data_IF_984481445774
#
_entry.id   IF_984481445774
#
_cell.length_a   1.000
_cell.length_b   1.000
_cell.length_c   1.000
_cell.angle_alpha   90.00
_cell.angle_beta   90.00
_cell.angle_gamma   90.00
#
_symmetry.space_group_name_H-M   'P 1'
#
loop_
_entity.id
_entity.type
_entity.pdbx_description
1 polymer ?
#
# COMPACT_ATOMS: atom_id res chain seq x y z
N UNK A 1 -24.31 2.34 -20.98
CA UNK A 1 -23.23 1.06 -21.38
C UNK A 1 -21.51 1.78 -20.92
N UNK A 2 -20.95 1.44 -20.10
CA UNK A 2 -19.85 2.01 -19.93
C UNK A 2 -18.60 0.75 -18.99
N UNK A 3 -20.22 -0.30 -18.55
CA UNK A 3 -19.69 -1.66 -18.40
C UNK A 3 -18.33 -2.73 -19.04
N UNK A 4 -18.08 -2.20 -20.20
CA UNK A 4 -17.44 -2.89 -21.24
C UNK A 4 -16.36 -2.24 -21.82
N UNK A 5 -15.88 -0.97 -20.54
CA UNK A 5 -15.17 -0.27 -21.31
C UNK A 5 -13.95 0.12 -20.08
N UNK A 6 -12.58 0.28 -20.26
CA UNK A 6 -11.80 0.31 -19.84
C UNK A 6 -11.85 1.04 -18.41
N UNK A 7 -12.86 2.46 -18.25
CA UNK A 7 -13.31 3.09 -17.35
C UNK A 7 -14.04 2.61 -16.45
N UNK A 8 -15.08 1.84 -17.23
CA UNK A 8 -16.11 1.06 -16.29
C UNK A 8 -15.39 -0.16 -15.36
N UNK A 9 -14.12 -0.77 -15.95
CA UNK A 9 -13.30 -1.80 -15.01
C UNK A 9 -12.45 -1.31 -14.49
N UNK A 10 -12.18 -0.24 -14.31
CA UNK A 10 -11.64 0.45 -13.01
C UNK A 10 -12.58 0.73 -12.25
N UNK A 11 -13.58 1.45 -12.86
CA UNK A 11 -14.62 1.91 -11.56
C UNK A 11 -15.02 0.83 -10.91
N UNK A 12 -14.94 -0.67 -11.37
CA UNK A 12 -15.47 -1.76 -10.75
C UNK A 12 -13.82 -1.92 -9.85
N UNK A 13 -12.81 -1.83 -9.92
CA UNK A 13 -11.82 -2.39 -9.09
C UNK A 13 -11.61 -1.38 -8.16
N UNK A 14 -11.97 0.09 -8.48
CA UNK A 14 -12.11 0.82 -7.06
C UNK A 14 -13.31 0.56 -5.89
N UNK A 15 -14.29 0.23 -6.57
CA UNK A 15 -15.44 -0.18 -5.94
C UNK A 15 -15.08 -1.30 -4.75
N UNK A 16 -14.57 -2.81 -5.77
CA UNK A 16 -14.19 -3.65 -5.31
C UNK A 16 -13.26 -3.32 -3.78
N UNK A 17 -11.84 -2.20 -4.20
CA UNK A 17 -11.07 -2.12 -2.98
C UNK A 17 -11.80 -1.57 -2.25
N UNK A 18 -12.78 -0.54 -2.42
CA UNK A 18 -13.45 0.29 -1.43
C UNK A 18 -14.40 -0.80 -0.40
N UNK A 19 -14.89 -1.51 -0.83
CA UNK A 19 -16.27 -2.23 -0.15
C UNK A 19 -15.16 -3.50 0.62
N UNK A 20 -13.67 -3.84 0.27
CA UNK A 20 -13.11 -4.50 0.72
C UNK A 20 -12.40 -3.61 2.02
N UNK A 21 -11.70 -2.67 1.69
CA UNK A 21 -11.46 -1.72 2.97
C UNK A 21 -12.47 -0.75 3.63
N UNK A 22 -14.20 -1.26 3.21
CA UNK A 22 -14.59 -0.66 4.42
C UNK A 22 -15.51 -1.05 5.26
N UNK A 23 -14.88 -2.71 5.65
CA UNK A 23 -15.22 -3.06 6.63
C UNK A 23 -13.72 -3.55 7.58
N UNK A 24 -13.24 -3.24 7.33
CA UNK A 24 -11.53 -2.93 8.05
C UNK A 24 -11.84 -1.62 9.12
N UNK A 25 -12.76 -1.44 9.49
CA UNK A 25 -13.16 -0.30 9.94
C UNK A 25 -12.40 1.18 9.43
N UNK A 26 -12.81 1.22 8.54
CA UNK A 26 -11.88 2.37 8.00
C UNK A 26 -12.96 3.23 7.02
N UNK A 27 -12.91 4.47 7.17
CA UNK A 27 -14.33 5.58 6.91
C UNK A 27 -12.99 5.53 5.52
N UNK A 28 -14.70 5.22 4.65
CA UNK A 28 -14.37 5.61 3.06
C UNK A 28 -15.55 6.50 2.36
N UNK A 29 -15.13 7.46 1.99
CA UNK A 29 -16.76 7.77 0.85
C UNK A 29 -17.01 7.37 0.53
N UNK A 30 -18.66 6.69 0.18
CA UNK A 30 -19.70 6.46 -0.61
C UNK A 30 -19.25 6.33 -1.96
N UNK A 31 -19.24 5.46 -3.20
CA UNK A 31 -19.31 5.53 -4.37
C UNK A 31 -20.40 5.64 -4.85
N UNK A 32 -20.84 7.16 -5.75
CA UNK A 32 -21.76 7.07 -5.98
C UNK A 32 -22.39 6.13 -7.00
N UNK A 33 -23.55 6.45 -8.11
CA UNK A 33 -23.67 5.89 -9.14
C UNK A 33 -22.93 6.63 -10.04
N UNK A 34 -23.31 5.59 -11.04
CA UNK A 34 -22.06 5.24 -12.07
C UNK A 34 -22.57 7.11 -13.43
N UNK A 35 -23.71 7.31 -13.16
CA UNK A 35 -23.40 8.75 -13.65
C UNK A 35 -23.12 10.16 -13.51
N UNK A 36 -22.36 9.75 -12.32
CA UNK A 36 -21.91 11.12 -11.74
C UNK A 36 -20.14 10.59 -11.90
N UNK A 37 -20.02 9.49 -12.44
CA UNK A 37 -18.40 8.69 -12.39
C UNK A 37 -18.27 9.93 -13.96
N UNK A 38 -18.99 9.88 -14.93
CA UNK A 38 -19.23 10.12 -16.23
C UNK A 38 -18.53 11.72 -16.73
N UNK A 39 -18.94 12.42 -15.21
CA UNK A 39 -18.70 14.29 -15.34
C UNK A 39 -17.77 14.15 -14.53
N UNK A 40 -17.06 13.63 -13.26
CA UNK A 40 -16.74 13.85 -12.35
C UNK A 40 -15.37 12.59 -12.28
N UNK A 41 -15.43 12.08 -12.27
CA UNK A 41 -14.41 11.05 -12.23
C UNK A 41 -14.43 10.31 -11.11
N UNK A 42 -13.61 9.43 -10.30
CA UNK A 42 -13.51 8.71 -9.54
C UNK A 42 -13.47 9.93 -7.99
N UNK A 43 -14.34 9.37 -6.81
CA UNK A 43 -14.19 10.07 -5.61
C UNK A 43 -12.77 10.10 -5.42
N UNK A 44 -12.26 9.01 -5.32
CA UNK A 44 -10.72 8.51 -4.81
C UNK A 44 -9.95 7.32 -6.12
N UNK A 45 -8.76 6.92 -5.66
CA UNK A 45 -8.28 5.94 -6.42
C UNK A 45 -7.80 4.92 -5.14
N UNK A 46 -8.22 3.62 -5.41
CA UNK A 46 -7.26 2.59 -4.08
C UNK A 46 -7.17 1.55 -5.00
N UNK A 47 -5.82 0.97 -5.37
CA UNK A 47 -5.31 0.15 -5.85
C UNK A 47 -4.26 -1.02 -5.10
N UNK A 48 -4.80 -1.87 -4.82
CA UNK A 48 -4.55 -3.35 -3.85
C UNK A 48 -3.76 -4.19 -4.79
N UNK A 49 -2.63 -4.64 -4.25
CA UNK A 49 -1.63 -5.75 -5.38
C UNK A 49 -2.88 -6.62 -4.70
N UNK A 50 -2.90 -8.02 -5.46
CA UNK A 50 -3.48 -9.11 -4.83
C UNK A 50 -3.40 -10.01 -4.02
N UNK A 51 -1.56 -9.81 -3.56
CA UNK A 51 -0.69 -10.91 -2.73
C UNK A 51 -0.92 -10.20 -0.89
N UNK A 52 -1.26 -9.02 -1.33
CA UNK A 52 -2.00 -8.67 0.09
C UNK A 52 -2.91 -9.61 0.73
N UNK A 53 -3.55 -10.46 0.03
CA UNK A 53 -4.23 -11.29 0.62
C UNK A 53 -6.25 -11.29 0.21
N UNK A 54 -6.60 -11.61 -1.02
CA UNK A 54 -7.78 -11.03 -2.11
C UNK A 54 -9.04 -11.39 -0.96
N UNK A 55 -9.04 -12.43 0.33
CA UNK A 55 -9.76 -12.49 0.87
C UNK A 55 -10.37 -11.68 2.02
N UNK A 56 -11.29 -11.52 2.21
CA UNK A 56 -11.83 -10.58 3.43
C UNK A 56 -11.37 -11.09 4.67
N UNK A 57 -11.01 -11.77 5.37
CA UNK A 57 -10.48 -12.46 6.14
C UNK A 57 -8.86 -12.13 6.42
N UNK A 58 -7.88 -12.19 5.31
CA UNK A 58 -6.62 -11.51 5.39
C UNK A 58 -6.91 -10.44 5.47
N UNK A 59 -7.54 -9.60 4.73
CA UNK A 59 -7.04 -8.04 4.16
C UNK A 59 -7.79 -7.35 6.21
N UNK A 60 -8.42 -8.23 6.61
CA UNK A 60 -9.19 -7.39 8.04
C UNK A 60 -8.27 -7.41 8.52
N UNK A 61 -7.27 -8.27 8.87
CA UNK A 61 -5.98 -8.49 9.96
C UNK A 61 -4.84 -7.56 9.13
N UNK A 62 -4.78 -7.62 7.91
CA UNK A 62 -3.56 -6.46 7.72
C UNK A 62 -3.78 -4.94 7.68
N UNK A 63 -5.70 -4.62 7.31
CA UNK A 63 -5.59 -3.36 7.74
C UNK A 63 -6.94 -3.16 8.58
N UNK A 64 -6.90 -2.07 9.76
CA UNK A 64 -7.58 -2.03 10.56
C UNK A 64 -7.81 -0.66 10.63
N UNK A 65 -8.97 0.02 10.67
CA UNK A 65 -8.92 1.61 11.38
C UNK A 65 -8.64 2.89 10.82
N UNK A 66 -8.60 3.96 10.85
CA UNK A 66 -8.30 5.14 10.13
C UNK A 66 -9.43 5.85 9.05
N UNK A 67 -9.14 6.27 8.08
CA UNK A 67 -9.66 7.14 6.83
C UNK A 67 -9.17 7.05 5.91
N UNK A 68 -9.68 7.47 4.63
CA UNK A 68 -9.20 7.58 3.25
C UNK A 68 -9.85 8.67 2.50
N UNK A 69 -10.02 10.32 2.87
CA UNK A 69 -10.20 11.40 1.98
C UNK A 69 -11.02 11.17 1.03
N UNK A 70 -11.41 11.96 0.40
CA UNK A 70 -12.34 12.29 -0.90
C UNK A 70 -11.42 12.95 -1.55
N UNK A 71 -10.66 12.57 -3.12
CA UNK A 71 -10.31 12.82 -3.63
C UNK A 71 -8.56 12.72 -3.29
N UNK A 72 -8.30 11.20 -2.35
CA UNK A 72 -7.35 10.73 -1.98
C UNK A 72 -6.92 9.63 -3.06
N UNK A 73 -5.34 8.95 -3.05
CA UNK A 73 -5.36 7.98 -3.62
C UNK A 73 -4.30 7.06 -3.17
N UNK A 74 -4.49 5.83 -2.96
CA UNK A 74 -3.64 4.83 -2.19
C UNK A 74 -3.35 3.59 -3.38
N UNK A 75 -2.39 3.44 -3.14
CA UNK A 75 -1.40 2.65 -4.05
C UNK A 75 -0.58 1.55 -3.33
N UNK A 76 -0.91 0.24 -2.66
CA UNK A 76 -0.26 -0.23 -2.17
C UNK A 76 0.38 -1.76 -2.82
N UNK A 77 1.77 -1.33 -3.46
CA UNK A 77 2.50 -2.70 -4.55
C UNK A 77 3.52 -3.47 -3.25
N UNK A 78 2.63 -4.20 -2.26
CA UNK A 78 3.63 -5.03 -1.34
C UNK A 78 2.55 -5.75 -0.31
N UNK A 79 3.26 -7.20 -0.44
CA UNK A 79 2.38 -8.51 0.18
C UNK A 79 2.70 -7.99 1.86
N UNK A 80 3.82 -7.80 2.17
CA UNK A 80 3.66 -7.47 3.92
C UNK A 80 3.46 -6.22 4.45
N UNK A 81 2.21 -6.69 4.55
CA UNK A 81 1.90 -4.44 4.69
C UNK A 81 1.10 -4.81 6.08
N UNK A 82 1.33 -3.84 6.87
CA UNK A 82 0.63 -3.18 7.96
C UNK A 82 -0.26 -1.92 7.98
N UNK A 83 -1.47 -1.74 8.18
CA UNK A 83 -2.13 -0.25 8.18
C UNK A 83 -3.08 -0.61 9.65
N UNK A 84 -2.73 0.18 10.70
CA UNK A 84 -3.25 0.49 11.90
C UNK A 84 -3.89 1.92 11.66
N UNK A 85 -4.70 2.34 11.91
CA UNK A 85 -5.30 3.94 12.16
C UNK A 85 -4.95 5.12 11.25
N UNK A 86 -4.37 4.65 10.32
CA UNK A 86 -3.78 5.48 8.81
C UNK A 86 -4.97 6.70 8.64
N UNK A 87 -4.60 7.33 8.12
CA UNK A 87 -5.59 9.01 8.23
C UNK A 87 -4.98 9.29 6.49
N UNK A 88 -5.55 9.07 5.37
CA UNK A 88 -5.02 9.93 4.23
C UNK A 88 -5.94 10.71 3.52
N UNK A 89 -5.06 11.89 3.85
CA UNK A 89 -5.72 13.18 2.84
C UNK A 89 -4.60 13.38 1.96
N UNK A 90 -4.89 12.94 0.40
CA UNK A 90 -4.04 13.36 -0.71
C UNK A 90 -3.43 11.56 -1.28
N UNK A 91 -2.06 11.78 -2.00
CA UNK A 91 -1.50 10.64 -2.74
C UNK A 91 -1.05 10.03 -1.53
N UNK A 92 -0.77 8.16 -1.48
CA UNK A 92 -0.26 7.39 -0.74
C UNK A 92 0.13 6.60 -1.49
N UNK A 93 1.77 6.36 -1.79
CA UNK A 93 1.84 5.04 -2.67
C UNK A 93 3.03 4.40 -2.45
N UNK A 94 2.76 3.50 -2.36
CA UNK A 94 3.99 2.27 -1.69
C UNK A 94 4.70 1.30 -2.55
N UNK A 95 5.03 1.29 -3.23
CA UNK A 95 5.76 0.01 -3.96
C UNK A 95 6.78 -0.76 -3.81
N UNK A 96 7.59 -1.88 -3.59
CA UNK A 96 8.06 -2.97 -3.26
C UNK A 96 8.61 -3.61 -4.79
N UNK A 97 9.87 -3.79 -4.78
CA UNK A 97 10.57 -4.63 -6.06
C UNK A 97 10.07 -5.55 -5.83
N UNK A 98 10.52 -6.55 -4.99
CA UNK A 98 10.33 -8.05 -4.54
C UNK A 98 8.70 -7.80 -3.75
N UNK A 99 8.16 -8.13 -4.45
CA UNK A 99 6.23 -8.10 -3.70
C UNK A 99 6.19 -9.48 -2.91
N UNK A 100 6.74 -10.31 -3.50
CA UNK A 100 6.74 -11.72 -2.62
C UNK A 100 7.56 -12.97 -2.52
N UNK A 101 9.07 -11.82 -3.02
CA UNK A 101 10.01 -12.60 -2.73
C UNK A 101 10.61 -12.27 -4.27
N UNK A 102 12.13 -13.02 -3.89
CA UNK A 102 13.26 -12.15 -5.22
C UNK A 102 13.28 -13.10 -6.04
N UNK A 103 13.71 -12.74 -7.16
CA UNK A 103 14.37 -13.57 -8.32
C UNK A 103 15.88 -14.28 -7.74
N UNK A 104 15.58 -15.30 -8.38
CA UNK A 104 17.26 -16.66 -8.70
C UNK A 104 17.31 -16.94 -9.93
N UNK A 105 18.38 -16.63 -10.50
CA UNK A 105 19.05 -17.26 -11.86
C UNK A 105 18.99 -19.06 -11.38
N UNK A 106 18.27 -19.67 -12.51
CA UNK A 106 18.81 -20.98 -12.45
C UNK A 106 19.56 -21.76 -13.37
N UNK A 107 19.97 -23.08 -13.28
CA UNK A 107 20.94 -23.62 -13.46
C UNK A 107 20.81 -23.36 -15.53
N UNK A 108 20.26 -22.74 -15.89
CA UNK A 108 19.95 -22.70 -16.93
C UNK A 108 19.77 -20.72 -17.50
N UNK A 109 20.54 -20.22 -16.32
CA UNK A 109 20.61 -18.68 -16.48
C UNK A 109 18.92 -17.86 -16.62
N UNK A 110 18.33 -18.46 -16.45
CA UNK A 110 16.68 -18.01 -16.32
C UNK A 110 16.50 -17.22 -15.15
N UNK A 111 15.67 -15.79 -15.08
CA UNK A 111 15.34 -15.57 -13.93
C UNK A 111 13.69 -16.16 -13.64
N UNK A 112 14.32 -16.44 -12.55
CA UNK A 112 12.64 -17.24 -11.75
C UNK A 112 12.29 -16.71 -10.45
N UNK A 113 10.81 -16.52 -10.22
CA UNK A 113 10.63 -16.30 -8.84
C UNK A 113 10.89 -16.95 -8.02
N UNK A 114 11.75 -16.78 -6.81
CA UNK A 114 11.41 -17.66 -5.38
C UNK A 114 10.47 -16.96 -4.58
N UNK A 115 9.12 -17.32 -4.47
CA UNK A 115 8.30 -16.83 -3.31
C UNK A 115 8.77 -16.99 -2.12
N UNK A 116 8.63 -16.41 -1.21
CA UNK A 116 9.02 -16.13 0.09
C UNK A 116 9.81 -15.19 0.75
N UNK A 117 10.70 -15.40 1.67
CA UNK A 117 10.49 -14.12 2.57
C UNK A 117 11.63 -12.99 2.22
N UNK A 118 12.35 -12.86 1.08
CA UNK A 118 12.83 -11.89 0.60
C UNK A 118 12.10 -10.81 -0.37
N UNK A 119 11.24 -10.31 0.32
CA UNK A 119 10.61 -9.21 -0.37
C UNK A 119 10.12 -8.02 0.73
N UNK A 120 9.69 -6.92 0.01
CA UNK A 120 9.90 -5.51 0.82
C UNK A 120 8.62 -5.67 1.54
N UNK A 121 8.76 -4.78 2.70
CA UNK A 121 7.53 -4.51 3.59
C UNK A 121 7.32 -2.97 4.32
N UNK A 122 6.05 -2.98 4.60
CA UNK A 122 5.69 -1.43 5.04
C UNK A 122 4.93 -1.74 6.53
N UNK A 123 4.81 -1.09 7.26
CA UNK A 123 3.97 -1.16 8.73
C UNK A 123 3.93 0.39 8.83
N UNK A 124 2.37 0.79 8.60
CA UNK A 124 2.11 1.98 9.14
C UNK A 124 1.26 2.18 10.15
N UNK A 125 1.62 2.73 11.48
CA UNK A 125 1.10 2.35 12.60
C UNK A 125 0.22 4.31 13.12
N UNK A 126 -0.64 4.31 13.23
CA UNK A 126 -1.34 5.39 13.29
C UNK A 126 -0.54 6.67 12.64
N UNK A 127 -0.64 7.05 11.75
CA UNK A 127 0.07 7.77 10.30
C UNK A 127 -0.71 8.31 9.84
N UNK A 128 -0.30 9.74 9.76
CA UNK A 128 -1.11 10.75 8.70
C UNK A 128 -0.42 11.28 7.76
N UNK A 129 -1.23 11.13 6.32
CA UNK A 129 -0.72 11.46 5.30
C UNK A 129 -1.73 12.88 5.12
N UNK A 130 -0.57 13.82 4.94
CA UNK A 130 -1.37 15.17 4.35
C UNK A 130 -1.05 15.85 2.93
N UNK A 131 -1.36 15.69 1.94
CA UNK A 131 -0.80 16.30 0.81
C UNK A 131 -1.83 16.71 -0.48
N UNK A 132 -1.57 17.74 -1.32
CA UNK A 132 -2.23 17.85 -2.47
C UNK A 132 -2.69 16.84 -2.95
N UNK A 133 -1.98 15.69 -3.31
CA UNK A 133 -2.49 14.36 -4.22
C UNK A 133 -2.62 14.40 -5.64
N UNK A 134 -3.96 13.69 -6.26
CA UNK A 134 -3.48 14.27 -7.66
C UNK A 134 -4.02 15.49 -8.46
N UNK A 135 -3.84 15.93 -9.56
CA UNK A 135 -5.03 17.41 -10.01
C UNK A 135 -5.66 16.82 -10.50
N UNK A 136 -6.86 16.44 -9.84
CA UNK A 136 -8.71 16.24 -10.62
C UNK A 136 -9.21 16.93 -11.55
N UNK A 137 -8.61 18.24 -11.76
CA UNK A 137 -9.09 19.35 -12.90
C UNK A 137 -7.90 18.80 -13.92
N UNK A 138 -7.21 18.33 -14.33
CA UNK A 138 -6.37 17.86 -15.02
C UNK A 138 -7.07 17.13 -16.18
N UNK A 139 -7.65 17.82 -17.47
CA UNK A 139 -8.27 16.80 -18.36
C UNK A 139 -7.30 15.77 -19.38
N UNK A 140 -5.89 15.57 -18.83
CA UNK A 140 -4.60 14.63 -19.18
C UNK A 140 -4.76 13.58 -18.66
N UNK A 141 -5.37 13.67 -17.55
CA UNK A 141 -5.57 11.96 -16.43
C UNK A 141 -5.73 11.08 -17.03
N UNK A 142 -5.84 9.88 -17.58
CA UNK A 142 -5.76 8.61 -18.15
C UNK A 142 -5.94 7.39 -16.83
N UNK A 143 -6.80 7.04 -16.00
CA UNK A 143 -7.15 6.59 -14.83
C UNK A 143 -6.33 5.54 -15.01
N UNK A 144 -7.12 5.09 -15.20
CA UNK A 144 -7.15 3.23 -15.86
C UNK A 144 -5.72 2.58 -16.37
N UNK A 145 -5.03 3.70 -16.86
CA UNK A 145 -3.11 3.43 -17.11
C UNK A 145 -2.42 4.31 -16.24
N UNK A 146 -2.93 4.38 -14.90
CA UNK A 146 -2.35 5.09 -14.29
C UNK A 146 -1.46 6.43 -14.51
N UNK A 147 -2.11 6.90 -16.02
CA UNK A 147 -0.87 8.27 -16.04
C UNK A 147 -1.80 9.54 -16.03
N UNK A 148 -1.54 10.02 -14.11
CA UNK A 148 -2.23 10.25 -13.26
C UNK A 148 -1.15 12.14 -13.01
N UNK A 149 -1.38 13.11 -13.03
CA UNK A 149 -0.85 14.26 -12.69
C UNK A 149 -0.93 14.39 -11.41
N UNK A 150 -0.29 14.91 -10.37
CA UNK A 150 -0.40 15.01 -9.07
C UNK A 150 0.36 16.26 -8.76
N UNK A 151 -0.01 17.02 -7.39
CA UNK A 151 0.67 18.10 -7.07
C UNK A 151 1.62 17.84 -6.24
N UNK A 152 1.06 16.41 -5.07
CA UNK A 152 2.00 16.13 -4.17
C UNK A 152 1.82 14.89 -3.45
N UNK A 153 2.61 13.90 -3.34
CA UNK A 153 2.49 12.70 -2.69
C UNK A 153 3.15 11.93 -2.09
N UNK A 154 2.85 11.27 -1.23
CA UNK A 154 3.85 10.69 -0.58
C UNK A 154 4.07 9.21 -0.97
N UNK A 155 5.43 8.38 -1.42
CA UNK A 155 6.21 7.99 -2.09
C UNK A 155 6.87 6.93 -1.19
N UNK A 156 6.76 5.69 -1.25
CA UNK A 156 7.48 4.63 -0.78
C UNK A 156 7.82 3.94 -1.69
N UNK A 157 9.06 3.68 -1.54
CA UNK A 157 10.30 2.64 -2.79
C UNK A 157 10.93 1.82 -1.97
N UNK A 158 10.78 0.14 -1.99
CA UNK A 158 11.18 -0.65 -1.27
C UNK A 158 12.04 -1.42 -2.48
N UNK A 159 13.65 -1.25 -2.37
CA UNK A 159 14.72 -2.02 -3.12
C UNK A 159 14.72 -3.49 -2.30
N UNK A 160 14.66 -4.62 -3.09
CA UNK A 160 14.59 -5.88 -2.61
C UNK A 160 14.34 -6.23 -1.05
N UNK A 161 14.85 -6.31 -0.30
CA UNK A 161 14.27 -6.77 0.95
C UNK A 161 14.18 -5.63 1.89
N UNK A 162 14.31 -4.53 1.43
CA UNK A 162 13.69 -3.35 2.21
C UNK A 162 12.62 -2.96 3.35
N UNK A 163 12.25 -2.41 4.38
CA UNK A 163 11.02 -2.76 5.23
C UNK A 163 11.13 -0.66 5.39
N UNK A 164 10.26 -0.51 5.36
CA UNK A 164 9.44 0.90 6.13
C UNK A 164 8.57 1.19 7.17
N UNK A 165 8.89 1.57 7.84
CA UNK A 165 8.25 1.59 9.54
C UNK A 165 7.92 3.28 9.86
N UNK A 166 6.39 3.96 9.71
CA UNK A 166 6.07 4.87 9.71
C UNK A 166 5.41 4.30 11.36
N UNK A 167 5.33 5.50 12.43
CA UNK A 167 5.07 5.17 13.63
C UNK A 167 4.61 6.81 14.32
N UNK A 168 3.29 7.11 14.46
CA UNK A 168 2.75 8.17 15.59
C UNK A 168 3.44 9.55 15.08
N UNK A 169 3.28 9.30 13.27
CA UNK A 169 3.79 10.43 12.78
C UNK A 169 2.83 10.87 11.77
N UNK A 170 3.00 12.70 11.61
CA UNK A 170 2.33 13.13 10.83
C UNK A 170 3.43 13.37 9.16
N UNK A 171 3.47 12.84 7.81
CA UNK A 171 3.72 13.32 6.83
C UNK A 171 2.76 14.11 5.84
N UNK A 172 3.61 15.32 5.74
CA UNK A 172 2.81 16.85 5.23
C UNK A 172 3.80 16.61 3.73
N UNK A 173 3.25 17.22 2.87
CA UNK A 173 3.55 17.50 1.34
C UNK A 173 4.31 16.62 0.64
N UNK A 174 4.85 16.75 -0.62
CA UNK A 174 5.27 16.04 -1.37
C UNK A 174 6.74 15.15 -0.71
N UNK A 175 7.18 14.32 -0.54
CA UNK A 175 7.86 12.94 -0.26
C UNK A 175 7.90 12.03 -0.64
N UNK A 176 9.14 11.59 -1.15
CA UNK A 176 9.81 10.44 -1.02
C UNK A 176 10.63 9.53 -0.29
N UNK A 177 10.14 8.32 0.15
CA UNK A 177 11.19 7.76 0.60
C UNK A 177 11.83 6.42 -0.36
N UNK A 178 13.27 6.17 -0.50
CA UNK A 178 13.87 5.24 -0.96
C UNK A 178 14.84 4.61 -0.28
N UNK A 179 14.21 3.19 0.32
CA UNK A 179 14.95 2.34 1.04
C UNK A 179 15.38 1.35 0.37
N UNK A 180 16.81 1.34 0.95
CA UNK A 180 17.64 0.81 -0.40
C UNK A 180 17.52 -0.89 0.26
N UNK A 181 18.15 -2.16 -0.52
CA UNK A 181 17.67 -3.03 -0.39
C UNK A 181 18.75 -3.29 1.17
N UNK A 182 18.43 -4.47 2.03
CA UNK A 182 18.42 -4.81 3.20
C UNK A 182 18.97 -3.42 4.38
N UNK A 183 17.85 -2.75 3.81
CA UNK A 183 17.95 -1.53 5.33
C UNK A 183 16.29 -1.70 5.43
N UNK A 184 16.17 -0.91 7.03
CA UNK A 184 15.25 -0.41 7.84
C UNK A 184 14.70 0.91 7.91
N UNK A 185 14.00 1.57 6.87
CA UNK A 185 13.65 2.77 7.42
C UNK A 185 12.48 3.00 8.13
N UNK A 186 12.98 3.69 9.76
CA UNK A 186 12.40 3.76 11.05
C UNK A 186 11.48 5.42 10.94
N UNK A 187 10.29 5.73 10.60
CA UNK A 187 9.90 7.38 10.84
C UNK A 187 9.08 7.69 11.84
N UNK A 188 9.51 8.92 12.61
CA UNK A 188 8.92 8.90 14.11
C UNK A 188 8.44 10.30 14.01
N UNK A 189 7.46 10.84 15.05
CA UNK A 189 7.47 12.24 15.37
C UNK A 189 8.64 12.31 15.99
N UNK A 190 9.09 13.59 15.83
CA UNK A 190 10.23 14.59 16.35
C UNK A 190 9.48 16.18 16.59
N UNK A 191 10.38 17.04 17.76
CA UNK A 191 9.75 18.05 17.40
C UNK A 191 10.62 19.21 16.73
N UNK A 192 10.89 18.75 15.14
CA UNK A 192 10.90 18.99 14.20
C UNK A 192 10.36 18.93 13.26
N UNK A 193 9.33 18.24 13.54
CA UNK A 193 8.47 17.62 12.52
C UNK A 193 8.12 16.05 12.36
N UNK A 194 9.51 15.21 11.69
CA UNK A 194 9.69 13.97 12.28
C UNK A 194 10.96 13.46 11.73
N UNK A 195 11.53 12.63 12.35
CA UNK A 195 12.41 11.63 12.67
C UNK A 195 12.38 10.62 11.96
N UNK A 196 14.14 10.43 10.84
CA UNK A 196 14.01 9.49 9.97
C UNK A 196 15.70 8.45 10.51
N UNK A 197 15.11 7.06 10.72
CA UNK A 197 16.49 6.19 11.34
C UNK A 197 16.60 5.08 9.75
N UNK A 198 18.02 5.46 9.26
CA UNK A 198 18.28 3.76 8.62
C UNK A 198 18.94 2.86 9.12
N UNK A 199 18.83 1.71 9.05
CA UNK A 199 19.25 0.76 10.54
C UNK A 199 19.55 -0.49 9.22
N UNK A 200 20.46 -0.86 9.11
CA UNK A 200 21.10 -2.22 8.28
C UNK A 200 19.88 -3.66 8.94
N UNK A 201 19.48 -4.49 8.10
CA UNK A 201 18.97 -5.57 8.30
C UNK A 201 19.89 -6.70 8.77
N UNK A 202 19.87 -6.84 9.95
CA UNK A 202 20.88 -8.26 10.17
C UNK A 202 20.81 -9.23 9.07
N UNK A 203 22.12 -9.87 8.85
CA UNK A 203 22.11 -10.71 7.62
C UNK A 203 21.28 -11.78 8.32
N UNK A 204 21.58 -12.43 9.34
CA UNK A 204 20.49 -13.72 10.00
C UNK A 204 19.09 -13.17 9.64
N UNK A 205 18.80 -11.54 10.24
CA UNK A 205 17.17 -11.70 9.69
C UNK A 205 17.36 -11.16 8.16
N UNK A 206 17.87 -11.64 7.52
CA UNK A 206 17.63 -11.55 5.77
C UNK A 206 16.85 -12.81 5.06
N UNK A 207 16.91 -13.77 5.78
CA UNK A 207 16.65 -15.34 5.55
C UNK A 207 15.37 -15.60 6.35
N UNK A 208 15.77 -15.12 8.02
CA UNK A 208 14.25 -15.22 9.00
C UNK A 208 13.22 -14.43 9.01
N UNK A 209 13.88 -13.39 8.50
CA UNK A 209 13.01 -12.01 8.58
C UNK A 209 12.65 -10.90 9.99
N UNK A 210 12.47 -9.99 9.85
CA UNK A 210 11.93 -8.94 11.09
C UNK A 210 11.13 -8.91 12.07
N UNK A 211 9.74 -9.06 10.54
CA UNK A 211 8.48 -9.57 10.98
C UNK A 211 7.59 -10.44 9.60
N UNK A 212 7.15 -10.94 9.92
CA UNK A 212 6.02 -11.36 8.98
C UNK A 212 5.05 -12.16 9.12
N UNK A 213 3.48 -12.31 8.21
CA UNK A 213 2.19 -12.87 8.46
C UNK A 213 2.55 -14.07 8.38
N UNK A 214 2.42 -15.04 9.61
CA UNK A 214 1.98 -16.24 9.85
C UNK A 214 0.23 -17.20 9.09
N UNK A 215 0.40 -17.38 8.17
CA UNK A 215 -1.21 -17.90 7.94
C UNK A 215 -1.62 -19.39 8.45
N UNK A 216 -2.64 -19.44 10.07
CA UNK A 216 -2.91 -20.41 10.03
C UNK A 216 -4.31 -20.77 9.49
N UNK A 217 -4.56 -22.00 9.72
CA UNK A 217 -6.46 -22.02 9.60
C UNK A 217 -7.23 -22.73 11.43
N UNK A 218 -7.96 -21.99 11.16
CA UNK A 218 -8.60 -22.01 12.82
C UNK A 218 -9.94 -22.80 11.72
N UNK A 219 -9.80 -23.84 11.49
CA UNK A 219 -11.27 -24.56 10.80
C UNK A 219 -11.67 -24.16 9.53
N UNK A 220 -12.62 -23.53 9.35
CA UNK A 220 -12.91 -23.06 8.10
C UNK A 220 -12.21 -21.27 7.90
N UNK A 221 -11.79 -20.99 8.73
CA UNK A 221 -10.93 -19.51 9.15
C UNK A 221 -9.55 -19.16 8.40
N UNK A 222 -9.27 -18.21 8.42
CA UNK A 222 -7.88 -18.10 8.08
C UNK A 222 -7.52 -16.69 8.92
N UNK A 223 -6.43 -17.03 10.23
CA UNK A 223 -5.94 -16.45 11.03
C UNK A 223 -4.57 -16.30 10.72
N UNK A 224 -4.12 -14.91 10.43
CA UNK A 224 -2.68 -14.03 10.86
C UNK A 224 -2.37 -13.92 11.93
N UNK A 225 -1.20 -14.49 12.43
CA UNK A 225 -0.25 -14.39 13.34
C UNK A 225 0.96 -13.33 12.79
N UNK A 226 1.48 -12.33 13.72
CA UNK A 226 2.49 -11.28 13.03
C UNK A 226 3.29 -12.51 13.94
N UNK A 227 4.31 -12.65 13.33
CA UNK A 227 5.83 -13.32 14.00
C UNK A 227 6.84 -11.92 14.07
N UNK A 228 7.38 -11.60 14.92
CA UNK A 228 8.72 -10.52 15.18
C UNK A 228 9.76 -11.70 16.02
N UNK A 229 11.19 -11.18 15.45
CA UNK A 229 12.40 -11.68 15.90
C UNK A 229 13.00 -10.72 16.71
#
# INVERSE_FOLDING_TARGET
MIESTPDGSFLDVIRNAADLLSQCNINIPKIADNSKYIHFGPPFIILLHPALGPLWEVTTQKFFGGSISKGSELQVEVAEFLWRDVQLNGSLIIVAENIMGSTRINVHGEPILHYGHRCGRCKLNNVKVLNKGIDWASAKNVYWKQDIKRFEMLKVLLHGNAEFEATNVVLEGNQVFEVPDGYRMCVFSSNAGFEVKLEPIEEEMMETESWFWEYNLSGPHIQLKQIIF
#
